data_IF_342041868488
#
_entry.id   IF_342041868488
#
_cell.length_a   1.000
_cell.length_b   1.000
_cell.length_c   1.000
_cell.angle_alpha   90.00
_cell.angle_beta   90.00
_cell.angle_gamma   90.00
#
_symmetry.space_group_name_H-M   'P 1'
#
loop_
_entity.id
_entity.type
_entity.pdbx_description
1 polymer ?
#
# COMPACT_ATOMS: atom_id res chain seq x y z
N UNK A 1 24.44 -16.07 -18.11
CA UNK A 1 24.57 -17.65 -17.43
C UNK A 1 25.89 -16.88 -16.53
N UNK A 2 25.53 -17.67 -14.93
CA UNK A 2 26.85 -17.04 -14.24
C UNK A 2 28.06 -17.89 -14.77
N UNK A 3 28.98 -17.52 -13.91
CA UNK A 3 30.52 -17.80 -14.37
C UNK A 3 30.65 -19.73 -13.72
N UNK A 4 29.73 -19.83 -11.81
CA UNK A 4 29.52 -21.06 -11.45
C UNK A 4 28.59 -21.69 -12.51
N UNK A 5 27.84 -21.63 -13.06
CA UNK A 5 27.14 -22.17 -14.39
C UNK A 5 27.98 -23.13 -15.23
N UNK A 6 28.93 -22.29 -15.90
CA UNK A 6 30.00 -22.85 -16.83
C UNK A 6 31.54 -23.42 -16.30
N UNK A 7 31.85 -23.47 -15.14
CA UNK A 7 32.78 -24.04 -14.37
C UNK A 7 31.40 -25.16 -14.00
N UNK A 8 30.49 -25.51 -13.81
CA UNK A 8 29.82 -27.14 -13.04
C UNK A 8 29.41 -27.83 -14.70
N UNK A 9 29.26 -26.52 -15.92
CA UNK A 9 29.25 -27.49 -17.16
C UNK A 9 30.34 -28.54 -17.70
N UNK A 10 31.81 -28.54 -16.99
CA UNK A 10 32.95 -29.45 -17.13
C UNK A 10 32.48 -31.29 -16.57
N UNK A 11 31.42 -30.95 -15.22
CA UNK A 11 30.79 -32.31 -14.56
C UNK A 11 29.61 -33.03 -15.39
N UNK A 12 30.27 -34.25 -15.98
CA UNK A 12 29.11 -35.05 -16.02
C UNK A 12 28.11 -35.41 -15.89
N UNK A 13 27.57 -35.34 -14.41
CA UNK A 13 26.58 -35.49 -13.39
C UNK A 13 25.76 -34.11 -13.52
N UNK A 14 26.38 -32.86 -13.41
CA UNK A 14 25.76 -31.45 -13.83
C UNK A 14 25.08 -31.83 -15.03
N UNK A 15 25.72 -32.11 -16.12
CA UNK A 15 25.48 -32.09 -17.89
C UNK A 15 23.83 -33.11 -17.76
N UNK A 16 23.84 -34.16 -16.95
CA UNK A 16 22.59 -35.17 -17.08
C UNK A 16 21.22 -34.35 -15.69
N UNK A 17 21.86 -33.09 -15.06
CA UNK A 17 20.92 -32.76 -14.45
C UNK A 17 20.41 -31.84 -14.95
N UNK A 18 21.12 -30.90 -16.20
CA UNK A 18 20.81 -29.84 -16.82
C UNK A 18 19.80 -30.92 -18.12
N UNK A 19 20.17 -31.85 -18.57
CA UNK A 19 19.12 -32.78 -19.74
C UNK A 19 17.86 -33.50 -18.65
N UNK A 20 18.15 -33.71 -17.07
CA UNK A 20 16.98 -33.92 -16.76
C UNK A 20 15.92 -32.74 -16.29
N UNK A 21 16.15 -31.93 -16.64
CA UNK A 21 15.77 -30.48 -16.18
C UNK A 21 15.08 -30.07 -17.38
N UNK A 22 15.80 -30.02 -18.73
CA UNK A 22 14.88 -30.02 -19.39
C UNK A 22 14.23 -30.58 -20.20
N UNK A 23 14.00 -32.01 -20.02
CA UNK A 23 13.27 -32.96 -20.29
C UNK A 23 12.00 -32.64 -19.29
N UNK A 24 12.45 -32.13 -18.25
CA UNK A 24 10.97 -32.16 -17.37
C UNK A 24 10.40 -30.63 -17.62
N UNK A 25 10.92 -29.40 -18.60
CA UNK A 25 10.99 -28.47 -18.87
C UNK A 25 10.25 -28.76 -20.33
N UNK A 26 10.67 -29.24 -20.91
CA UNK A 26 9.73 -30.02 -22.29
C UNK A 26 8.21 -30.45 -21.99
N UNK A 27 8.03 -31.45 -20.51
CA UNK A 27 6.50 -31.86 -20.56
C UNK A 27 5.82 -30.61 -20.33
N UNK A 28 6.31 -29.36 -20.05
CA UNK A 28 5.70 -28.03 -19.36
C UNK A 28 5.16 -27.47 -21.20
N UNK A 29 5.93 -27.66 -21.60
CA UNK A 29 5.13 -27.34 -23.02
C UNK A 29 4.52 -28.58 -23.72
N UNK A 30 4.25 -29.23 -23.57
CA UNK A 30 2.96 -30.74 -23.98
C UNK A 30 1.97 -30.42 -23.14
N UNK A 31 1.88 -29.99 -21.98
CA UNK A 31 0.80 -29.72 -20.86
C UNK A 31 -0.40 -28.67 -21.24
N UNK A 32 -1.83 -29.68 -21.76
CA UNK A 32 -2.96 -29.80 -22.08
C UNK A 32 -3.59 -29.34 -20.56
N UNK A 33 -3.42 -29.99 -19.26
CA UNK A 33 -4.34 -29.65 -18.62
C UNK A 33 -3.46 -29.30 -16.86
N UNK A 34 -4.21 -29.09 -16.30
CA UNK A 34 -3.56 -28.44 -14.73
C UNK A 34 -3.04 -29.44 -14.33
N UNK A 35 -3.13 -31.04 -14.52
CA UNK A 35 -3.07 -32.04 -13.83
C UNK A 35 -1.38 -32.50 -14.14
N UNK A 36 -1.40 -32.28 -15.40
CA UNK A 36 0.14 -32.61 -16.23
C UNK A 36 0.75 -31.29 -15.79
N UNK A 37 0.59 -30.38 -15.04
CA UNK A 37 1.40 -29.50 -14.77
C UNK A 37 2.05 -29.80 -13.36
N UNK A 38 0.79 -30.51 -12.36
CA UNK A 38 1.47 -30.40 -11.30
C UNK A 38 2.24 -32.38 -11.36
N UNK A 39 2.21 -33.23 -12.38
CA UNK A 39 3.05 -33.98 -12.52
C UNK A 39 4.41 -33.31 -12.71
N UNK A 40 4.81 -32.30 -13.97
CA UNK A 40 6.05 -32.12 -14.68
C UNK A 40 6.76 -30.92 -13.33
N UNK A 41 5.84 -30.45 -12.21
CA UNK A 41 6.26 -29.83 -10.89
C UNK A 41 6.61 -31.14 -10.27
N UNK A 42 6.26 -32.04 -10.01
CA UNK A 42 6.82 -33.73 -9.76
C UNK A 42 7.77 -33.73 -9.83
N UNK A 43 8.29 -33.92 -10.99
CA UNK A 43 9.42 -34.52 -11.71
C UNK A 43 10.49 -33.65 -12.08
N UNK A 44 10.06 -32.04 -11.65
CA UNK A 44 11.01 -31.26 -11.41
C UNK A 44 11.52 -31.26 -9.87
N UNK A 45 10.78 -31.21 -8.49
CA UNK A 45 11.54 -31.55 -7.29
C UNK A 45 12.04 -32.96 -7.23
N UNK A 46 11.98 -34.03 -7.72
CA UNK A 46 12.64 -34.91 -7.30
C UNK A 46 14.25 -34.72 -7.89
N UNK A 47 14.05 -33.81 -8.82
CA UNK A 47 15.24 -34.01 -9.70
C UNK A 47 16.84 -32.80 -9.08
N UNK A 48 15.77 -31.36 -8.65
CA UNK A 48 16.08 -30.49 -8.38
C UNK A 48 17.39 -30.99 -7.10
N UNK A 49 16.62 -31.58 -6.31
CA UNK A 49 17.27 -32.20 -4.77
C UNK A 49 18.77 -32.96 -4.79
N UNK A 50 19.09 -32.92 -5.94
CA UNK A 50 20.73 -33.05 -6.00
C UNK A 50 21.95 -32.21 -6.47
N UNK A 51 21.94 -30.81 -6.50
CA UNK A 51 23.37 -30.30 -7.22
C UNK A 51 22.70 -28.65 -6.59
N UNK A 52 23.78 -27.85 -6.20
CA UNK A 52 23.12 -26.45 -5.51
C UNK A 52 23.33 -25.22 -6.57
N UNK A 53 23.41 -25.55 -7.70
CA UNK A 53 22.79 -24.64 -8.79
C UNK A 53 21.79 -24.75 -9.57
N UNK A 54 20.57 -24.48 -10.05
CA UNK A 54 19.50 -24.53 -11.10
C UNK A 54 20.14 -23.73 -12.05
N UNK A 55 19.91 -24.62 -13.10
CA UNK A 55 20.29 -24.67 -14.54
C UNK A 55 18.69 -24.29 -15.12
N UNK A 56 18.89 -23.24 -15.85
CA UNK A 56 17.80 -22.23 -16.80
C UNK A 56 16.80 -21.54 -15.64
N UNK A 57 17.38 -21.00 -14.79
CA UNK A 57 16.27 -20.10 -13.93
C UNK A 57 15.71 -19.61 -14.86
N UNK A 58 15.03 -18.77 -15.33
CA UNK A 58 14.55 -17.84 -16.20
C UNK A 58 13.67 -18.78 -16.85
N UNK A 59 14.11 -19.90 -17.32
CA UNK A 59 13.14 -20.46 -17.72
C UNK A 59 12.03 -21.52 -16.52
N UNK A 60 12.47 -21.96 -15.81
CA UNK A 60 11.85 -22.50 -14.74
C UNK A 60 10.94 -21.11 -13.85
N UNK A 61 11.89 -20.18 -13.33
CA UNK A 61 11.11 -18.54 -12.91
C UNK A 61 9.67 -18.59 -13.90
N UNK A 62 9.61 -18.85 -14.99
CA UNK A 62 8.70 -17.82 -15.99
C UNK A 62 7.38 -19.02 -15.87
N UNK A 63 7.54 -20.22 -15.85
CA UNK A 63 6.82 -21.80 -16.04
C UNK A 63 6.31 -21.62 -14.50
N UNK A 64 7.02 -21.47 -13.77
CA UNK A 64 6.66 -21.32 -12.04
C UNK A 64 5.80 -20.37 -11.86
N UNK A 65 6.10 -18.95 -12.39
CA UNK A 65 4.88 -17.78 -12.32
C UNK A 65 3.66 -18.53 -13.09
N UNK A 66 3.48 -18.87 -14.31
CA UNK A 66 2.37 -19.45 -14.53
C UNK A 66 1.57 -20.41 -13.98
N UNK A 67 2.57 -21.31 -12.78
CA UNK A 67 1.87 -21.97 -12.46
C UNK A 67 0.92 -21.35 -11.49
N UNK A 68 1.18 -20.33 -11.31
CA UNK A 68 0.70 -19.54 -10.06
C UNK A 68 -0.16 -18.60 -10.39
N UNK A 69 -1.02 -18.64 -11.99
CA UNK A 69 -1.55 -17.67 -12.54
C UNK A 69 -3.23 -18.22 -11.66
N UNK A 70 -4.02 -16.71 -11.31
CA UNK A 70 -5.47 -16.96 -10.62
C UNK A 70 -6.17 -17.81 -11.31
N UNK A 71 -6.46 -18.27 -12.41
CA UNK A 71 -7.65 -19.04 -13.03
C UNK A 71 -6.79 -20.44 -12.47
N UNK A 72 -5.70 -21.07 -12.12
CA UNK A 72 -5.30 -22.39 -12.28
C UNK A 72 -6.01 -22.87 -10.29
N UNK A 73 -6.15 -24.07 -10.09
CA UNK A 73 -6.79 -24.67 -9.21
C UNK A 73 -5.52 -24.20 -7.90
N UNK A 74 -6.21 -24.53 -6.62
CA UNK A 74 -5.22 -24.32 -5.40
C UNK A 74 -4.08 -25.61 -5.36
N UNK A 75 -4.38 -26.74 -5.57
CA UNK A 75 -3.65 -27.56 -5.50
C UNK A 75 -2.31 -27.40 -6.72
N UNK A 76 -2.67 -26.72 -8.09
CA UNK A 76 -1.41 -26.27 -8.63
C UNK A 76 -0.26 -25.29 -7.89
N UNK A 77 -1.08 -24.10 -7.25
CA UNK A 77 -0.76 -23.37 -6.41
C UNK A 77 -0.17 -23.57 -5.14
N UNK A 78 -0.10 -24.69 -4.68
CA UNK A 78 0.37 -25.37 -3.80
C UNK A 78 1.93 -26.43 -4.24
N UNK A 79 1.84 -27.09 -4.96
CA UNK A 79 2.69 -27.95 -5.68
C UNK A 79 3.73 -26.88 -6.21
N UNK A 80 3.41 -25.60 -6.61
CA UNK A 80 4.41 -24.22 -7.49
C UNK A 80 5.05 -24.07 -5.91
N UNK A 81 4.07 -23.73 -4.76
CA UNK A 81 4.83 -23.61 -3.84
C UNK A 81 5.78 -24.11 -3.17
N UNK A 82 5.85 -25.58 -2.92
CA UNK A 82 6.86 -26.78 -2.75
C UNK A 82 7.93 -26.97 -3.37
N UNK A 83 7.70 -26.20 -4.86
CA UNK A 83 8.74 -26.23 -5.67
C UNK A 83 9.70 -24.85 -5.73
N UNK A 84 8.90 -23.89 -5.15
CA UNK A 84 9.82 -22.74 -4.66
C UNK A 84 10.58 -22.65 -3.40
N UNK A 85 9.58 -23.77 -2.46
CA UNK A 85 10.98 -23.63 -1.11
C UNK A 85 11.92 -24.71 -1.57
N UNK A 86 12.02 -25.38 -2.27
CA UNK A 86 13.21 -26.76 -2.45
C UNK A 86 14.02 -25.53 -3.53
N UNK A 87 13.58 -24.93 -4.18
CA UNK A 87 14.55 -23.96 -4.83
C UNK A 87 15.67 -23.12 -4.08
N UNK A 88 14.49 -22.89 -2.86
CA UNK A 88 15.41 -21.68 -2.00
C UNK A 88 16.35 -22.12 -1.05
N UNK A 89 16.01 -23.33 -0.64
CA UNK A 89 16.30 -24.37 0.27
C UNK A 89 17.97 -24.51 -0.57
N UNK A 90 17.87 -24.43 -2.07
CA UNK A 90 18.83 -24.88 -2.79
C UNK A 90 19.97 -23.44 -3.32
N UNK A 91 19.04 -22.44 -3.19
CA UNK A 91 19.97 -21.22 -3.70
C UNK A 91 20.64 -20.52 -2.57
N UNK A 92 20.09 -20.37 -1.57
CA UNK A 92 20.47 -19.47 -0.31
C UNK A 92 20.03 -18.31 -0.51
N UNK A 93 20.05 -17.14 0.48
CA UNK A 93 19.90 -16.12 0.46
C UNK A 93 20.63 -15.50 -0.29
N UNK A 94 21.81 -15.19 -0.35
CA UNK A 94 23.12 -14.15 -1.09
C UNK A 94 22.21 -14.24 -2.84
N UNK A 95 22.27 -15.65 -3.27
CA UNK A 95 21.47 -15.79 -4.83
C UNK A 95 20.49 -15.43 -4.96
N UNK A 96 19.37 -15.81 -3.64
CA UNK A 96 17.74 -15.43 -3.69
C UNK A 96 18.00 -13.30 -4.07
N UNK A 97 18.43 -13.02 -3.23
CA UNK A 97 18.75 -11.09 -3.31
C UNK A 97 19.26 -11.19 -4.74
N UNK A 98 19.31 -11.70 -5.62
CA UNK A 98 20.07 -11.36 -7.01
C UNK A 98 18.88 -12.09 -7.85
N UNK A 99 18.48 -12.73 -8.05
CA UNK A 99 17.16 -13.38 -8.52
C UNK A 99 15.74 -13.48 -7.71
N UNK A 100 16.11 -11.98 -7.03
CA UNK A 100 14.50 -12.18 -6.61
C UNK A 100 13.49 -11.66 -7.19
N UNK A 101 13.75 -10.52 -8.43
CA UNK A 101 12.55 -10.14 -9.58
C UNK A 101 12.08 -11.76 -10.22
N UNK A 102 12.59 -12.51 -10.34
CA UNK A 102 12.81 -13.93 -11.57
C UNK A 102 11.60 -14.65 -10.61
N UNK A 103 11.48 -14.62 -9.24
CA UNK A 103 10.80 -15.70 -8.55
C UNK A 103 9.74 -14.53 -7.90
N UNK A 104 9.74 -13.58 -7.48
CA UNK A 104 8.84 -12.64 -7.11
C UNK A 104 7.64 -12.25 -7.73
N UNK A 105 7.77 -12.14 -9.20
CA UNK A 105 7.11 -11.60 -10.47
C UNK A 105 5.73 -12.92 -9.99
N UNK A 106 5.73 -14.28 -9.95
CA UNK A 106 4.57 -14.81 -9.81
C UNK A 106 4.09 -15.04 -8.18
N UNK A 107 4.86 -15.00 -7.41
CA UNK A 107 4.54 -15.12 -6.04
C UNK A 107 4.05 -13.55 -5.23
N UNK A 108 3.96 -12.80 -5.71
CA UNK A 108 3.99 -11.45 -4.91
C UNK A 108 1.71 -10.77 -5.65
N UNK A 109 1.76 -11.60 -7.00
CA UNK A 109 -0.14 -11.31 -7.11
C UNK A 109 -0.33 -12.60 -7.03
N UNK A 110 -0.09 -13.82 -6.46
CA UNK A 110 -0.92 -15.00 -6.21
C UNK A 110 -1.07 -14.53 -4.54
N UNK A 111 -0.54 -13.80 -3.73
CA UNK A 111 -1.40 -13.55 -2.61
C UNK A 111 -3.00 -12.88 -2.25
N UNK A 112 -2.72 -11.88 -3.47
CA UNK A 112 -4.18 -11.24 -3.35
C UNK A 112 -5.32 -12.55 -3.56
N UNK A 113 -4.98 -13.25 -5.00
CA UNK A 113 -6.00 -14.13 -5.42
C UNK A 113 -6.34 -15.30 -5.25
N UNK A 114 -5.33 -16.14 -4.52
CA UNK A 114 -5.05 -17.13 -3.95
C UNK A 114 -5.88 -18.03 -3.05
N UNK A 115 -6.55 -19.03 -3.21
CA UNK A 115 -7.15 -19.37 -2.04
C UNK A 115 -6.90 -19.53 -0.81
N UNK A 116 -7.73 -19.43 0.20
CA UNK A 116 -7.58 -19.44 1.45
C UNK A 116 -6.32 -20.16 2.67
N UNK A 117 -6.46 -21.24 1.69
CA UNK A 117 -5.98 -22.24 1.91
C UNK A 117 -4.85 -21.99 1.55
N UNK A 118 -4.05 -21.36 0.96
CA UNK A 118 -2.47 -21.66 0.12
C UNK A 118 -2.38 -20.07 0.96
N UNK A 119 -2.49 -19.03 1.06
CA UNK A 119 -2.19 -17.77 1.57
C UNK A 119 -1.52 -18.19 2.98
N UNK A 120 -1.39 -19.56 3.91
CA UNK A 120 -0.74 -19.31 5.11
C UNK A 120 0.38 -20.11 4.58
N UNK A 121 1.20 -20.59 3.81
CA UNK A 121 1.72 -21.15 3.02
C UNK A 121 2.50 -20.37 2.48
N UNK A 122 2.19 -19.57 1.52
CA UNK A 122 2.51 -18.25 1.18
C UNK A 122 3.48 -17.10 1.88
N UNK A 123 2.98 -16.83 2.86
CA UNK A 123 3.14 -16.19 3.99
C UNK A 123 4.37 -17.15 4.87
N UNK A 124 4.47 -18.03 5.04
CA UNK A 124 5.34 -18.89 5.68
C UNK A 124 6.70 -18.83 4.61
N UNK A 125 6.45 -19.11 3.66
CA UNK A 125 7.90 -18.94 2.92
C UNK A 125 8.21 -17.52 2.54
N UNK A 126 7.28 -16.52 2.40
CA UNK A 126 8.19 -14.83 3.00
C UNK A 126 8.72 -14.55 4.23
N UNK A 127 8.10 -15.10 5.24
CA UNK A 127 8.59 -15.28 7.04
C UNK A 127 10.21 -16.33 6.63
N UNK A 128 9.99 -17.14 5.94
CA UNK A 128 11.33 -17.97 6.34
C UNK A 128 12.64 -17.05 4.85
N UNK A 129 11.93 -17.17 3.57
CA UNK A 129 12.90 -16.61 2.66
C UNK A 129 13.16 -14.91 2.58
N UNK A 130 12.44 -14.41 2.05
CA UNK A 130 12.76 -12.79 2.32
C UNK A 130 12.86 -12.29 3.53
N UNK A 131 12.01 -12.54 4.96
CA UNK A 131 12.48 -11.83 5.91
C UNK A 131 14.00 -11.56 5.65
N UNK A 132 15.12 -13.07 5.66
CA UNK A 132 16.44 -12.78 5.87
C UNK A 132 17.12 -12.04 4.94
N UNK A 133 16.55 -11.56 4.00
CA UNK A 133 17.55 -10.75 2.95
C UNK A 133 17.49 -9.50 3.64
N UNK A 134 16.46 -8.68 4.55
CA UNK A 134 16.53 -7.35 5.20
C UNK A 134 16.93 -6.51 3.91
N UNK A 135 18.01 -5.52 4.26
CA UNK A 135 17.98 -4.02 2.95
C UNK A 135 18.36 -4.94 1.78
N UNK A 136 18.43 -6.28 1.26
CA UNK A 136 18.34 -6.42 -0.34
C UNK A 136 17.28 -6.88 -0.59
N UNK A 137 15.96 -6.60 0.19
CA UNK A 137 14.44 -6.47 -0.69
C UNK A 137 14.30 -5.68 -0.86
N UNK A 138 14.78 -4.16 -0.64
CA UNK A 138 14.62 -3.08 -1.10
C UNK A 138 14.04 -2.86 -2.56
N UNK A 139 14.37 -3.54 -3.71
CA UNK A 139 14.27 -3.41 -4.93
C UNK A 139 12.53 -3.96 -5.27
N UNK A 140 12.06 -5.05 -4.51
CA UNK A 140 11.30 -6.01 -4.60
C UNK A 140 9.87 -5.71 -2.99
N UNK A 141 10.45 -4.60 -2.59
CA UNK A 141 9.94 -4.25 -1.62
C UNK A 141 8.29 -3.82 -1.96
N UNK A 142 8.19 -2.93 -2.83
CA UNK A 142 7.32 -2.35 -3.27
C UNK A 142 5.85 -3.33 -3.62
N UNK A 143 6.40 -4.39 -4.40
CA UNK A 143 5.60 -5.68 -4.69
C UNK A 143 5.18 -6.57 -3.65
N UNK A 144 5.62 -6.82 -2.78
CA UNK A 144 6.07 -7.25 -1.70
C UNK A 144 4.31 -6.69 -1.31
N UNK A 145 4.68 -5.47 -0.97
CA UNK A 145 3.81 -5.00 -0.01
C UNK A 145 2.53 -4.63 -0.66
N UNK A 146 2.16 -3.93 -2.03
CA UNK A 146 1.24 -4.38 -2.80
C UNK A 146 0.55 -5.54 -2.98
N UNK A 147 0.90 -6.76 -2.88
CA UNK A 147 0.68 -8.42 -2.72
C UNK A 147 -0.33 -8.32 -0.84
N UNK A 148 0.91 -8.60 -0.22
CA UNK A 148 0.35 -8.56 0.95
C UNK A 148 -0.64 -7.48 1.82
N UNK A 149 -0.46 -6.30 1.16
CA UNK A 149 -1.24 -5.04 2.04
C UNK A 149 -2.97 -5.32 1.18
N UNK A 150 -2.96 -5.75 0.01
CA UNK A 150 -4.40 -6.34 -0.54
C UNK A 150 -5.24 -7.61 0.16
N UNK A 151 -4.56 -8.23 0.94
CA UNK A 151 -4.92 -9.13 1.83
C UNK A 151 -5.27 -8.54 3.24
N UNK A 152 -4.20 -7.62 3.58
CA UNK A 152 -4.29 -7.15 4.77
C UNK A 152 -5.90 -6.33 4.95
N UNK A 153 -6.89 -6.71 5.41
CA UNK A 153 -8.07 -6.28 5.49
C UNK A 153 -8.66 -6.67 6.89
N UNK A 154 -8.72 -5.94 8.06
CA UNK A 154 -9.29 -6.11 9.14
C UNK A 154 -10.71 -5.98 8.67
N UNK A 155 -11.28 -7.23 9.53
CA UNK A 155 -12.64 -6.99 9.84
C UNK A 155 -13.74 -6.41 9.78
N UNK A 156 -14.37 -5.64 9.16
CA UNK A 156 -15.29 -4.45 9.37
C UNK A 156 -15.99 -4.65 10.37
N UNK A 157 -16.26 -3.64 11.74
CA UNK A 157 -17.39 -3.89 12.51
C UNK A 157 -18.55 -3.67 12.19
N UNK A 158 -19.24 -4.80 11.61
CA UNK A 158 -20.73 -4.90 11.32
C UNK A 158 -21.53 -3.91 10.84
N UNK A 159 -20.97 -2.80 10.13
CA UNK A 159 -21.88 -2.01 9.88
C UNK A 159 -21.91 -1.52 8.27
N UNK A 160 -22.10 -2.18 6.96
CA UNK A 160 -21.75 -1.67 5.89
C UNK A 160 -21.55 -3.39 4.54
N UNK A 161 -22.99 -3.60 4.10
CA UNK A 161 -23.24 -3.94 2.56
C UNK A 161 -22.63 -5.68 2.28
N UNK A 162 -21.48 -5.51 2.57
CA UNK A 162 -20.31 -6.74 1.73
C UNK A 162 -20.65 -8.00 2.45
N UNK A 163 -21.73 -8.72 1.99
CA UNK A 163 -22.07 -10.20 3.41
C UNK A 163 -21.41 -10.98 2.36
N UNK A 164 -21.33 -11.30 1.50
CA UNK A 164 -20.44 -12.61 1.20
C UNK A 164 -18.67 -13.09 1.50
N UNK A 165 -18.05 -11.69 1.12
CA UNK A 165 -16.51 -11.66 1.83
C UNK A 165 -16.51 -11.40 3.24
N UNK A 166 -17.12 -11.00 4.10
CA UNK A 166 -17.25 -10.75 5.37
C UNK A 166 -17.42 -11.86 6.36
N UNK A 167 -18.29 -12.89 6.03
CA UNK A 167 -18.66 -14.30 6.68
C UNK A 167 -17.17 -15.18 6.22
N UNK A 168 -16.15 -14.92 5.51
CA UNK A 168 -15.25 -15.97 5.01
C UNK A 168 -13.80 -15.61 6.16
N UNK A 169 -13.77 -14.08 6.24
CA UNK A 169 -13.02 -13.41 6.99
C UNK A 169 -13.13 -12.94 8.82
N UNK A 170 -14.38 -13.26 8.78
CA UNK A 170 -14.93 -13.73 10.25
C UNK A 170 -14.36 -15.06 10.97
N UNK A 171 -14.06 -15.75 10.02
CA UNK A 171 -13.39 -17.11 10.59
C UNK A 171 -12.34 -16.93 11.28
N UNK A 172 -11.59 -18.24 11.57
CA UNK A 172 -10.72 -18.00 12.82
C UNK A 172 -9.65 -18.04 11.02
N UNK A 173 -9.63 -18.76 10.70
CA UNK A 173 -8.60 -18.64 9.42
C UNK A 173 -8.33 -17.20 8.82
N UNK A 174 -9.53 -16.65 8.56
CA UNK A 174 -9.27 -15.12 8.09
C UNK A 174 -8.77 -14.22 9.06
N UNK A 175 -9.07 -14.20 10.36
CA UNK A 175 -7.97 -13.43 11.61
C UNK A 175 -6.87 -13.78 12.07
N UNK A 176 -6.60 -15.15 11.25
CA UNK A 176 -4.81 -15.82 11.41
C UNK A 176 -4.31 -15.62 10.14
N UNK A 177 -4.88 -14.76 9.25
CA UNK A 177 -4.23 -14.91 8.02
C UNK A 177 -3.82 -12.93 8.51
N UNK A 178 -4.64 -12.46 8.92
CA UNK A 178 -4.79 -10.97 9.25
C UNK A 178 -3.78 -10.52 9.84
N UNK A 179 -3.65 -11.59 11.55
CA UNK A 179 -2.14 -11.26 12.24
C UNK A 179 -0.79 -11.67 11.88
N UNK A 180 -1.05 -12.80 10.68
CA UNK A 180 0.10 -13.13 10.22
C UNK A 180 1.02 -11.84 9.59
N UNK A 181 -0.01 -11.71 8.25
CA UNK A 181 0.19 -10.57 7.63
C UNK A 181 0.90 -9.13 7.99
N UNK A 182 -0.10 -8.87 9.39
CA UNK A 182 0.69 -7.45 10.03
C UNK A 182 2.08 -8.12 10.84
N UNK A 183 2.14 -9.24 11.61
CA UNK A 183 3.33 -8.99 12.17
C UNK A 183 4.46 -9.65 10.98
N UNK A 184 4.45 -10.14 9.79
CA UNK A 184 5.18 -10.14 8.49
C UNK A 184 5.61 -8.62 8.14
N UNK A 185 4.35 -7.85 8.18
CA UNK A 185 4.65 -6.75 7.24
C UNK A 185 6.04 -5.56 8.99
N UNK A 186 5.19 -5.76 9.98
CA UNK A 186 6.52 -5.18 10.96
C UNK A 186 7.41 -5.82 11.08
N UNK A 187 7.63 -7.01 10.93
CA UNK A 187 9.39 -7.97 10.35
C UNK A 187 10.28 -7.36 9.62
N UNK A 188 9.39 -6.92 7.97
CA UNK A 188 9.78 -6.69 6.88
C UNK A 188 10.14 -5.26 7.69
N UNK A 189 9.19 -3.87 8.12
CA UNK A 189 10.03 -3.02 8.36
C UNK A 189 11.04 -2.58 9.27
N UNK A 190 10.88 -3.47 10.30
CA UNK A 190 12.22 -3.68 11.17
C UNK A 190 13.32 -3.75 10.09
N UNK A 191 13.38 -4.97 9.57
CA UNK A 191 14.69 -5.38 8.65
C UNK A 191 15.11 -4.68 7.32
N UNK A 192 14.22 -3.80 6.74
CA UNK A 192 14.54 -3.15 5.47
C UNK A 192 15.09 -2.18 5.61
N UNK A 193 14.79 -0.90 6.84
CA UNK A 193 14.65 0.19 7.30
C UNK A 193 13.58 0.38 7.27
N UNK A 194 12.79 1.09 8.50
CA UNK A 194 11.50 1.86 8.13
C UNK A 194 10.88 2.94 7.73
N UNK A 195 12.41 3.91 7.12
CA UNK A 195 11.95 5.00 5.91
C UNK A 195 11.73 4.52 4.87
N UNK A 196 12.70 3.28 4.64
CA UNK A 196 12.72 2.76 3.31
C UNK A 196 11.37 1.84 3.20
N UNK A 197 10.92 1.49 4.24
CA UNK A 197 9.66 0.55 4.07
C UNK A 197 8.24 1.53 3.57
N UNK A 198 8.21 2.86 4.36
CA UNK A 198 6.91 3.68 4.55
C UNK A 198 7.21 4.68 2.93
N UNK A 199 8.48 4.64 2.55
CA UNK A 199 8.90 5.11 0.92
C UNK A 199 8.14 4.50 -0.25
N UNK A 200 8.56 2.61 0.38
CA UNK A 200 7.86 2.11 -0.76
C UNK A 200 6.38 1.38 -0.25
N UNK A 201 5.93 1.78 0.57
CA UNK A 201 4.37 1.86 0.89
C UNK A 201 3.40 2.97 0.01
N UNK A 202 3.95 3.78 0.23
CA UNK A 202 3.68 5.30 -0.42
C UNK A 202 3.57 5.28 -1.85
N UNK A 203 4.83 4.39 -2.53
CA UNK A 203 4.95 4.01 -3.67
C UNK A 203 3.85 3.27 -3.98
N UNK A 204 3.17 2.09 -3.31
CA UNK A 204 2.18 1.58 -3.38
C UNK A 204 1.01 1.60 -3.49
N UNK A 205 0.79 3.04 -2.61
CA UNK A 205 -0.34 3.63 -2.44
C UNK A 205 -0.69 4.08 -3.92
N UNK A 206 -0.05 5.05 -4.30
CA UNK A 206 0.12 5.76 -5.72
C UNK A 206 -0.43 5.26 -6.62
N UNK A 207 0.58 3.85 -7.02
CA UNK A 207 0.26 2.62 -8.10
C UNK A 207 -1.00 1.97 -8.18
N UNK A 208 -1.74 1.65 -6.62
CA UNK A 208 -2.98 0.82 -6.84
C UNK A 208 -3.44 0.88 -6.23
N UNK A 209 -5.02 1.20 -6.88
CA UNK A 209 -6.02 1.90 -5.88
C UNK A 209 -6.32 0.68 -4.93
N UNK A 210 -6.44 -0.37 -5.32
CA UNK A 210 -6.87 -1.78 -4.17
C UNK A 210 -6.07 -1.32 -3.09
N UNK A 211 -5.19 -1.10 -2.53
CA UNK A 211 -3.71 -0.78 -1.53
C UNK A 211 -3.76 0.52 -0.92
N UNK A 212 -4.59 1.53 -1.65
CA UNK A 212 -4.56 2.38 -1.03
C UNK A 212 -5.41 2.70 0.18
N UNK A 213 -7.07 2.02 0.54
CA UNK A 213 -7.09 1.96 1.96
C UNK A 213 -6.96 1.04 3.19
N UNK A 214 -6.15 -0.14 2.39
CA UNK A 214 -4.93 -0.66 3.76
C UNK A 214 -4.09 -0.36 3.88
N UNK A 215 -3.25 0.54 2.72
CA UNK A 215 -1.87 1.04 2.95
C UNK A 215 -1.89 2.13 4.02
N UNK A 216 -3.55 2.80 4.00
CA UNK A 216 -3.30 4.24 4.89
C UNK A 216 -3.97 3.83 6.09
N UNK A 217 -4.74 3.07 6.28
CA UNK A 217 -5.16 2.33 7.51
C UNK A 217 -4.01 1.35 8.78
N UNK A 218 -3.46 1.14 7.37
CA UNK A 218 -1.82 0.61 8.02
C UNK A 218 -0.87 1.57 8.72
N UNK A 219 -0.90 2.78 8.22
CA UNK A 219 -0.27 3.83 8.93
C UNK A 219 -0.92 4.19 10.33
N UNK A 220 -2.18 4.37 10.04
CA UNK A 220 -2.71 5.28 11.17
C UNK A 220 -2.80 3.95 12.27
N UNK A 221 -2.96 3.03 11.69
CA UNK A 221 -2.84 1.50 12.71
C UNK A 221 -1.61 1.67 13.63
N UNK A 222 -0.49 2.07 13.25
CA UNK A 222 1.04 1.82 13.43
C UNK A 222 1.78 3.42 13.71
N UNK A 223 0.96 4.20 13.80
CA UNK A 223 0.89 5.99 14.11
C UNK A 223 0.49 6.06 15.66
N UNK A 224 1.75 6.34 16.38
CA UNK A 224 1.78 6.32 17.96
C UNK A 224 0.99 8.01 18.57
N UNK A 225 -0.41 7.85 18.30
CA UNK A 225 -0.82 9.11 18.47
C UNK A 225 -0.75 9.96 20.00
N UNK A 226 0.15 9.26 20.82
CA UNK A 226 1.00 9.71 21.90
C UNK A 226 2.26 10.68 21.91
N UNK A 227 2.54 10.60 20.11
CA UNK A 227 4.07 10.88 20.27
C UNK A 227 3.86 12.23 19.30
N UNK A 228 5.11 12.68 19.71
CA UNK A 228 5.24 14.19 18.38
C UNK A 228 5.61 13.14 17.24
N UNK A 229 4.91 13.62 16.36
CA UNK A 229 5.97 13.15 14.89
C UNK A 229 6.93 13.71 14.67
N UNK A 230 7.83 14.45 14.68
CA UNK A 230 9.32 14.89 15.27
C UNK A 230 9.89 13.48 15.33
N UNK A 231 9.31 12.62 16.32
CA UNK A 231 10.09 11.11 17.32
C UNK A 231 9.40 10.28 15.83
N UNK A 232 8.71 10.52 14.94
CA UNK A 232 8.01 9.23 14.38
C UNK A 232 8.17 10.12 12.30
N UNK A 233 9.34 11.02 12.40
CA UNK A 233 9.50 11.57 10.89
C UNK A 233 9.55 10.18 10.06
N UNK A 234 10.05 8.61 10.23
CA UNK A 234 10.32 7.69 9.32
C UNK A 234 9.01 7.24 8.74
N UNK A 235 7.92 7.97 8.90
CA UNK A 235 6.38 7.90 8.23
C UNK A 235 6.46 8.89 6.91
N UNK A 236 7.25 9.82 6.81
CA UNK A 236 7.26 10.14 5.65
C UNK A 236 8.13 8.87 4.41
N UNK A 237 8.40 8.94 5.15
CA UNK A 237 9.86 8.07 3.89
C UNK A 237 10.86 8.57 3.88
N UNK A 238 11.81 8.24 2.61
CA UNK A 238 12.93 9.16 2.01
C UNK A 238 12.52 10.14 1.11
N UNK A 239 11.23 10.39 0.71
CA UNK A 239 11.37 10.85 -0.37
C UNK A 239 9.43 11.37 -0.05
N UNK A 240 9.66 12.89 0.30
CA UNK A 240 8.51 13.54 0.98
C UNK A 240 7.56 13.97 -0.35
N UNK A 241 8.06 14.22 -1.96
CA UNK A 241 7.28 14.35 -2.73
C UNK A 241 6.23 13.20 -3.30
N UNK A 242 6.88 12.01 -3.21
CA UNK A 242 5.98 10.35 -3.34
C UNK A 242 4.89 10.75 -2.03
N UNK A 243 4.98 10.64 -0.88
CA UNK A 243 4.09 11.00 0.09
C UNK A 243 3.04 12.09 -0.28
N UNK A 244 3.41 13.04 -0.03
CA UNK A 244 2.82 14.32 -1.06
C UNK A 244 1.44 13.84 -2.29
N UNK A 245 2.31 13.38 -3.14
CA UNK A 245 1.53 12.73 -4.63
C UNK A 245 0.27 11.77 -4.20
N UNK A 246 0.97 10.73 -3.47
CA UNK A 246 0.06 9.43 -3.07
C UNK A 246 -0.75 9.77 -2.03
N UNK A 247 -0.61 10.79 -0.98
CA UNK A 247 -1.81 11.36 -0.68
C UNK A 247 -2.87 12.00 -1.01
N UNK A 248 -2.33 13.04 -2.09
CA UNK A 248 -3.37 13.71 -2.75
C UNK A 248 -3.81 13.10 -3.93
N UNK A 249 -3.37 12.12 -4.32
CA UNK A 249 -4.35 10.83 -4.98
C UNK A 249 -5.36 10.28 -4.46
N UNK A 250 -4.93 10.07 -3.05
CA UNK A 250 -5.69 9.18 -2.32
C UNK A 250 -6.71 10.18 -1.82
N UNK A 251 -6.64 11.04 -1.43
CA UNK A 251 -7.93 12.29 -0.82
C UNK A 251 -8.82 12.19 -1.90
N UNK A 252 -8.14 12.13 -3.75
CA UNK A 252 -8.91 12.81 -4.69
C UNK A 252 -9.88 10.97 -5.16
N UNK A 253 -9.47 9.75 -4.45
CA UNK A 253 -10.25 8.67 -4.72
C UNK A 253 -11.55 8.26 -5.12
N UNK A 254 -12.14 6.86 -5.32
CA UNK A 254 -13.65 6.80 -5.94
C UNK A 254 -13.62 6.59 -4.16
N UNK A 255 -13.49 6.02 -3.42
CA UNK A 255 -13.91 4.90 -2.73
C UNK A 255 -13.87 6.44 -1.36
N UNK A 256 -14.78 6.51 -0.69
CA UNK A 256 -15.37 7.87 0.10
C UNK A 256 -14.31 6.79 1.87
N UNK A 257 -14.39 5.46 1.77
CA UNK A 257 -13.44 4.97 3.18
C UNK A 257 -11.90 5.39 2.72
N UNK A 258 -11.40 5.77 1.68
CA UNK A 258 -9.94 5.98 1.53
C UNK A 258 -9.61 6.74 1.63
N UNK A 259 -10.99 8.30 1.27
CA UNK A 259 -10.77 9.37 1.47
C UNK A 259 -11.24 9.94 2.74
N UNK A 260 -11.64 9.16 3.43
CA UNK A 260 -11.80 9.49 5.40
C UNK A 260 -10.53 9.20 5.83
N UNK A 261 -10.05 7.45 5.89
CA UNK A 261 -8.77 7.54 6.42
C UNK A 261 -7.70 8.19 5.34
N UNK A 262 -7.49 8.52 4.50
CA UNK A 262 -6.57 10.20 4.12
C UNK A 262 -6.44 11.40 4.92
N UNK A 263 -8.02 11.78 5.14
CA UNK A 263 -8.31 13.41 5.75
C UNK A 263 -8.04 12.82 7.34
N UNK A 264 -8.02 11.64 7.58
CA UNK A 264 -7.79 11.25 9.10
C UNK A 264 -6.07 11.40 9.17
N UNK A 265 -5.21 10.66 8.12
CA UNK A 265 -3.79 10.71 8.16
C UNK A 265 -3.25 12.25 7.99
N UNK A 266 -3.89 13.05 7.24
CA UNK A 266 -3.77 14.48 6.67
C UNK A 266 -3.70 15.54 8.32
N UNK A 267 -4.79 15.16 8.97
CA UNK A 267 -5.33 15.48 10.58
C UNK A 267 -4.34 15.42 11.38
N UNK A 268 -3.55 14.08 11.51
CA UNK A 268 -2.59 13.57 12.36
C UNK A 268 -1.10 13.82 11.94
N UNK A 269 -0.68 13.55 10.75
CA UNK A 269 0.26 13.73 10.30
C UNK A 269 0.95 15.03 9.93
N UNK A 270 0.08 16.14 9.32
CA UNK A 270 0.50 17.45 9.15
C UNK A 270 -0.39 18.49 9.32
N UNK A 271 -0.22 18.91 10.43
CA UNK A 271 -1.24 19.67 10.93
C UNK A 271 -0.30 21.43 10.78
N UNK A 272 -1.15 22.08 9.89
CA UNK A 272 -0.52 23.56 9.85
C UNK A 272 0.40 24.78 11.27
N UNK A 273 0.29 23.75 12.05
CA UNK A 273 1.31 24.74 13.17
C UNK A 273 2.45 23.84 12.96
N UNK A 274 2.56 22.99 12.61
CA UNK A 274 4.24 21.88 12.58
C UNK A 274 4.77 21.99 11.07
N UNK A 275 6.06 22.74 10.64
CA UNK A 275 6.59 22.75 9.83
C UNK A 275 7.25 21.16 9.01
N UNK A 276 6.57 20.70 9.12
CA UNK A 276 6.73 19.06 8.57
C UNK A 276 7.01 18.50 7.10
N UNK A 277 6.22 19.94 6.76
CA UNK A 277 6.33 19.82 5.12
C UNK A 277 6.54 21.21 4.88
N UNK A 278 6.99 21.15 3.47
CA UNK A 278 7.40 22.50 3.02
C UNK A 278 5.88 23.57 2.74
N UNK A 279 6.28 24.71 2.52
CA UNK A 279 5.35 25.63 2.01
C UNK A 279 3.95 24.79 0.86
N UNK A 280 4.62 24.87 0.07
CA UNK A 280 4.00 24.00 -1.25
C UNK A 280 3.77 22.55 -1.61
N UNK A 281 4.45 21.86 -0.71
CA UNK A 281 3.67 20.16 -0.82
C UNK A 281 2.45 20.80 0.30
N UNK A 282 2.70 21.51 1.37
CA UNK A 282 1.31 21.21 2.07
C UNK A 282 -0.19 22.26 1.15
N UNK A 283 0.04 23.01 0.36
CA UNK A 283 -0.09 23.72 -0.96
C UNK A 283 -1.19 22.60 -1.94
N UNK A 284 -0.42 21.83 -2.37
CA UNK A 284 -0.66 20.90 -2.91
C UNK A 284 -1.61 20.02 -2.11
N UNK A 285 -1.75 19.42 -1.18
CA UNK A 285 -2.44 18.45 -0.24
C UNK A 285 -3.65 19.82 -0.21
N UNK A 286 -3.62 20.63 0.08
CA UNK A 286 -4.96 21.31 0.38
C UNK A 286 -5.61 21.40 -0.91
N UNK A 287 -4.79 21.62 -2.19
CA UNK A 287 -5.46 21.66 -3.06
C UNK A 287 -6.46 20.43 -3.51
N UNK A 288 -5.63 19.66 -3.43
CA UNK A 288 -6.34 17.85 -3.21
C UNK A 288 -7.64 17.84 -2.74
N UNK A 289 -7.36 18.24 -1.77
CA UNK A 289 -8.65 18.11 -0.12
C UNK A 289 -9.50 19.05 -0.35
N UNK A 290 -9.23 19.70 -0.96
CA UNK A 290 -10.33 20.89 -1.26
C UNK A 290 -11.82 20.42 -2.24
N UNK A 291 -11.25 19.65 -3.14
CA UNK A 291 -12.00 18.92 -3.88
C UNK A 291 -13.23 18.09 -3.28
N UNK A 292 -12.81 17.54 -2.16
CA UNK A 292 -13.90 16.87 -1.53
C UNK A 292 -14.74 17.83 -0.99
N UNK A 293 -14.72 18.68 -0.48
CA UNK A 293 -15.94 19.64 -0.38
C UNK A 293 -17.25 19.15 -1.76
N UNK A 294 -16.74 19.29 -2.77
CA UNK A 294 -17.88 19.36 -4.12
C UNK A 294 -18.44 18.09 -4.01
N UNK A 295 -17.82 16.93 -3.40
CA UNK A 295 -18.97 15.54 -3.43
C UNK A 295 -19.84 15.81 -2.61
N UNK A 296 -20.01 16.95 -1.86
CA UNK A 296 -21.42 17.21 -0.44
C UNK A 296 -21.39 15.89 0.56
N UNK A 297 -20.39 15.36 1.11
CA UNK A 297 -20.33 14.29 2.19
C UNK A 297 -20.24 15.02 3.47
N UNK A 298 -21.16 15.07 4.47
CA UNK A 298 -21.48 15.67 5.39
C UNK A 298 -19.94 15.13 6.40
N UNK A 299 -19.38 13.97 6.16
CA UNK A 299 -18.59 12.91 7.14
C UNK A 299 -16.61 13.56 6.85
N UNK A 300 -16.66 14.06 5.55
CA UNK A 300 -15.40 14.20 4.76
C UNK A 300 -15.01 15.99 4.77
N UNK A 301 -16.01 16.70 5.37
CA UNK A 301 -16.30 18.12 5.13
C UNK A 301 -16.06 18.43 6.32
N UNK A 302 -16.76 17.83 7.87
CA UNK A 302 -16.31 17.65 9.16
C UNK A 302 -14.75 17.47 9.21
N UNK A 303 -14.18 16.55 8.34
CA UNK A 303 -12.73 16.58 8.46
C UNK A 303 -11.73 17.11 8.38
N UNK A 304 -11.94 17.44 6.71
CA UNK A 304 -11.72 18.97 6.60
C UNK A 304 -11.51 20.65 7.02
N UNK A 305 -12.51 20.52 7.85
CA UNK A 305 -13.12 21.73 8.93
C UNK A 305 -12.27 21.65 10.04
N UNK A 306 -12.31 20.66 10.64
CA UNK A 306 -11.11 19.78 11.41
C UNK A 306 -9.57 20.33 11.51
N UNK A 307 -9.23 19.68 10.03
CA UNK A 307 -7.72 20.03 9.81
C UNK A 307 -7.81 21.63 9.79
N UNK A 308 -8.41 22.36 8.97
CA UNK A 308 -8.38 23.89 8.70
C UNK A 308 -8.33 24.74 9.77
N UNK A 309 -9.05 24.24 10.84
CA UNK A 309 -9.27 24.71 12.23
C UNK A 309 -8.72 24.34 13.28
N UNK A 310 -8.05 23.45 13.17
CA UNK A 310 -7.00 23.02 14.14
C UNK A 310 -8.00 22.27 15.40
N UNK A 311 -9.38 21.34 14.89
CA UNK A 311 -9.62 20.12 16.22
C UNK A 311 -9.34 19.30 16.08
N UNK A 312 -9.12 18.53 17.02
CA UNK A 312 -9.58 16.93 16.33
C UNK A 312 -10.74 16.23 16.33
N UNK A 313 -11.08 15.36 15.64
CA UNK A 313 -12.25 14.85 15.21
C UNK A 313 -13.45 14.03 16.73
N UNK A 314 -12.47 14.00 17.63
CA UNK A 314 -13.04 13.83 19.08
C UNK A 314 -12.74 14.95 20.00
N UNK A 315 -12.75 16.57 19.45
CA UNK A 315 -12.66 17.31 20.47
C UNK A 315 -11.31 17.77 21.50
N UNK A 316 -10.47 17.03 20.92
CA UNK A 316 -9.41 17.15 21.85
C UNK A 316 -8.41 18.14 20.98
N UNK A 317 -8.12 19.20 21.56
CA UNK A 317 -7.11 20.47 21.45
C UNK A 317 -5.85 20.07 21.21
N UNK A 318 -5.45 19.90 19.75
CA UNK A 318 -3.67 20.03 19.74
C UNK A 318 -2.98 21.21 18.90
N UNK A 319 -3.45 22.00 19.36
CA UNK A 319 -3.13 23.57 19.39
C UNK A 319 -1.58 24.02 20.30
N UNK A 320 -1.16 24.75 19.62
CA UNK A 320 -0.15 25.16 21.24
C UNK A 320 -1.03 25.60 21.92
N UNK A 321 -0.61 25.19 23.38
CA UNK A 321 -1.71 25.16 24.65
C UNK A 321 -1.11 26.96 24.79
N UNK A 322 -2.39 27.83 24.15
CA UNK A 322 -2.30 29.13 25.10
C UNK A 322 -3.22 29.03 26.64
N UNK A 323 -2.53 29.58 27.46
CA UNK A 323 -2.38 28.76 28.55
C UNK A 323 -3.88 29.90 29.46
N UNK A 324 -4.45 30.47 28.25
CA UNK A 324 -5.71 31.30 28.55
C UNK A 324 -7.04 30.68 28.26
N UNK A 325 -7.98 30.45 28.90
CA UNK A 325 -9.36 30.02 28.50
C UNK A 325 -10.02 31.02 27.74
N UNK A 326 -10.09 30.70 26.52
CA UNK A 326 -10.76 31.18 24.87
C UNK A 326 -11.61 30.16 24.31
N UNK A 327 -12.78 30.96 24.38
CA UNK A 327 -14.07 29.81 23.54
C UNK A 327 -13.84 29.30 22.70
N UNK A 328 -14.05 28.36 22.03
CA UNK A 328 -13.83 27.07 20.52
C UNK A 328 -13.39 28.02 19.44
N UNK A 329 -14.74 28.72 19.01
CA UNK A 329 -14.65 29.72 18.12
C UNK A 329 -13.41 30.91 18.10
N UNK A 330 -13.01 31.50 19.00
CA UNK A 330 -12.06 32.04 19.27
C UNK A 330 -10.61 31.47 18.90
N UNK A 331 -10.62 30.39 19.66
CA UNK A 331 -9.08 29.40 19.28
C UNK A 331 -9.16 28.84 17.73
N UNK A 332 -10.09 28.62 17.04
CA UNK A 332 -10.44 28.33 15.60
C UNK A 332 -10.47 29.44 14.69
N UNK A 333 -11.12 30.60 15.18
CA UNK A 333 -10.55 31.59 14.44
C UNK A 333 -9.38 32.46 14.06
N UNK A 334 -8.15 32.33 15.47
CA UNK A 334 -7.21 32.33 15.60
C UNK A 334 -6.00 31.56 14.86
N UNK A 335 -6.40 30.66 14.81
CA UNK A 335 -5.65 29.59 14.27
C UNK A 335 -5.66 29.66 12.27
N UNK A 336 -7.18 29.53 12.45
CA UNK A 336 -7.35 29.84 10.99
C UNK A 336 -6.83 31.11 9.89
N UNK A 337 -6.62 32.27 10.96
CA UNK A 337 -6.19 33.29 10.56
C UNK A 337 -4.93 33.38 10.56
N UNK A 338 -3.99 32.49 11.56
CA UNK A 338 -2.38 32.36 11.61
C UNK A 338 -1.81 31.28 10.57
N UNK A 339 -2.55 30.43 10.39
CA UNK A 339 -1.60 29.17 9.83
C UNK A 339 -2.52 28.83 8.48
N UNK A 340 -4.11 28.91 8.50
CA UNK A 340 -4.44 27.91 7.05
C UNK A 340 -4.89 29.12 6.14
N UNK A 341 -5.36 30.43 6.27
CA UNK A 341 -6.11 31.42 5.60
C UNK A 341 -4.86 31.53 4.05
N UNK A 342 -2.98 32.34 4.58
CA UNK A 342 -2.66 32.33 3.52
C UNK A 342 -2.42 30.85 2.32
N UNK A 343 -2.47 29.73 3.05
CA UNK A 343 -2.67 28.58 2.33
C UNK A 343 -4.12 28.18 1.49
N UNK A 344 -4.85 28.48 2.16
CA UNK A 344 -6.01 28.32 1.86
C UNK A 344 -6.62 29.12 0.35
N UNK A 345 -6.17 30.50 0.22
CA UNK A 345 -6.18 31.45 -0.32
C UNK A 345 -5.20 31.13 -2.04
N UNK A 346 -3.78 30.85 -1.25
CA UNK A 346 -2.85 29.92 -2.53
C UNK A 346 -3.41 29.05 -3.22
N UNK A 347 -4.28 27.58 -2.53
CA UNK A 347 -4.65 26.60 -2.68
C UNK A 347 -5.38 27.21 -4.02
N UNK A 348 -7.13 27.67 -3.25
CA UNK A 348 -7.64 28.09 -4.13
C UNK A 348 -7.21 28.97 -4.91
N UNK A 349 -6.63 29.94 -5.26
CA UNK A 349 -6.02 30.27 -6.41
C UNK A 349 -5.30 29.67 -7.38
N UNK A 350 -4.51 28.62 -6.64
CA UNK A 350 -4.21 27.38 -7.80
C UNK A 350 -5.14 26.34 -8.53
N UNK A 351 -6.14 26.70 -7.83
CA UNK A 351 -7.29 25.85 -8.52
C UNK A 351 -8.07 26.39 -9.68
N UNK A 352 -8.28 27.82 -9.59
CA UNK A 352 -9.27 29.00 -10.41
C UNK A 352 -8.20 28.92 -11.40
N UNK A 353 -6.84 29.19 -11.54
CA UNK A 353 -5.76 29.46 -12.26
C UNK A 353 -6.06 27.94 -12.97
N UNK A 354 -6.13 27.26 -13.14
CA UNK A 354 -6.06 25.84 -13.93
C UNK A 354 -4.94 24.65 -13.89
N UNK A 355 -3.53 25.23 -12.57
CA UNK A 355 -2.70 24.21 -11.94
C UNK A 355 -2.94 22.82 -11.79
N UNK A 356 -4.13 22.82 -11.87
CA UNK A 356 -4.47 21.26 -11.15
C UNK A 356 -4.46 20.46 -12.43
N UNK A 357 -3.21 19.56 -12.64
CA UNK A 357 -3.70 19.03 -13.98
C UNK A 357 -4.94 18.36 -14.66
N UNK A 358 -5.39 18.76 -15.87
CA UNK A 358 -5.90 17.88 -16.71
C UNK A 358 -7.07 17.26 -16.97
N UNK A 359 -7.98 17.96 -17.79
CA UNK A 359 -8.95 17.10 -19.12
C UNK A 359 -10.44 17.03 -18.72
N UNK A 360 -10.82 18.20 -19.45
CA UNK A 360 -12.31 17.77 -19.81
C UNK A 360 -14.04 17.86 -18.88
N UNK A 361 -13.93 18.03 -17.44
CA UNK A 361 -15.14 18.50 -16.84
C UNK A 361 -15.22 19.55 -16.74
N UNK A 362 -14.62 20.80 -17.76
CA UNK A 362 -14.23 21.76 -17.49
C UNK A 362 -15.67 22.95 -17.44
N UNK A 363 -16.86 22.70 -17.98
CA UNK A 363 -17.64 22.87 -18.51
C UNK A 363 -18.73 23.10 -17.67
N UNK A 364 -19.12 22.03 -16.62
CA UNK A 364 -19.97 21.89 -15.31
C UNK A 364 -19.44 22.25 -14.51
N UNK A 365 -18.01 22.63 -13.98
CA UNK A 365 -17.54 23.44 -12.51
C UNK A 365 -17.33 24.28 -12.68
N UNK A 366 -17.26 25.71 -13.63
CA UNK A 366 -17.15 26.90 -13.62
C UNK A 366 -18.50 26.90 -12.76
N UNK A 367 -19.88 26.57 -13.45
CA UNK A 367 -20.88 26.83 -12.86
C UNK A 367 -21.41 26.71 -10.75
N UNK A 368 -20.45 25.18 -10.59
CA UNK A 368 -20.60 25.19 -9.25
C UNK A 368 -20.09 25.60 -8.15
N UNK A 369 -18.51 26.21 -8.63
CA UNK A 369 -17.81 27.31 -7.74
C UNK A 369 -18.44 28.43 -8.10
N UNK A 370 -18.74 29.49 -8.82
CA UNK A 370 -19.21 30.69 -8.85
C UNK A 370 -20.54 30.50 -7.82
N UNK A 371 -21.26 29.60 -7.88
CA UNK A 371 -22.53 29.55 -6.47
C UNK A 371 -22.42 29.49 -5.72
N UNK A 372 -21.11 28.82 -5.31
CA UNK A 372 -20.60 28.62 -3.93
C UNK A 372 -19.71 29.85 -2.96
N UNK A 373 -19.42 30.73 -4.56
CA UNK A 373 -18.53 31.95 -4.32
C UNK A 373 -19.98 33.12 -3.72
N UNK A 374 -20.92 32.87 -4.44
CA UNK A 374 -22.59 33.76 -4.02
C UNK A 374 -22.81 33.32 -2.38
N UNK A 375 -23.13 32.02 -2.45
CA UNK A 375 -23.14 31.54 -1.16
C UNK A 375 -22.53 31.87 0.07
N UNK A 376 -21.20 32.37 0.03
CA UNK A 376 -19.98 32.06 1.27
C UNK A 376 -20.43 33.80 1.64
N UNK A 377 -20.49 34.75 0.62
CA UNK A 377 -21.35 35.86 0.96
C UNK A 377 -22.52 36.01 1.71
N UNK A 378 -23.18 34.60 1.23
CA UNK A 378 -24.81 35.08 2.15
C UNK A 378 -24.69 33.98 3.79
N UNK A 379 -23.40 33.55 4.47
CA UNK A 379 -22.97 33.22 5.69
C UNK A 379 -21.64 34.00 6.54
N UNK A 380 -21.58 34.99 5.59
CA UNK A 380 -21.00 36.46 6.65
C UNK A 380 -22.63 36.93 7.13
N UNK A 381 -23.93 36.63 6.47
CA UNK A 381 -24.69 37.80 7.06
C UNK A 381 -25.89 37.24 7.93
N UNK A 382 -26.18 35.76 7.83
CA UNK A 382 -27.48 35.19 8.07
C UNK A 382 -27.03 34.47 10.24
N UNK A 383 -26.06 34.83 10.68
CA UNK A 383 -25.56 34.58 11.78
C UNK A 383 -25.44 35.60 12.98
N UNK A 384 -25.90 37.14 12.73
CA UNK A 384 -26.13 37.85 13.11
C UNK A 384 -27.67 38.49 13.71
N UNK A 385 -28.44 37.78 13.10
CA UNK A 385 -30.07 38.09 13.52
C UNK A 385 -31.04 37.36 14.34
N UNK A 386 -29.87 36.33 14.67
CA UNK A 386 -30.78 35.41 15.83
C UNK A 386 -30.52 36.07 17.10
N UNK A 387 -29.68 36.96 17.67
CA UNK A 387 -29.73 37.01 19.18
C UNK A 387 -30.12 38.75 19.09
N UNK A 388 -31.60 38.94 18.84
CA UNK A 388 -32.09 39.93 19.85
C UNK A 388 -33.51 39.39 20.20
#
# INVERSE_FOLDING_TARGET
MNAEEVELLSDSKYRNYVAAVDKALKNFEYSSEWADLISALGKLNKNNAKYQVVPKKLTIGKRLAQCLHPALPSGVHRKALETYEIIFKIIGPKRLAKDLFLYSSGLFPLLSNAAMSVKPVLLGLYETYYLPLGKTLKPGLQGLLTGVLRVWRRAPSITTGEQSRKTLWNRPLGESIFTATNTLLEKVAAAVEQSAFYSALWGSILTSPAVRLPGVSFVLLHLNRKLSMEDQLYVIGSDIELMVEAVSTSVQDSSVLVQRSTLDLILFCFPFHMSQATRPDMIRILSAALHVVLRRDMSLNRRLYAWLLGFENNGVRTGPRSTRQSNPEEHASQYFNSFSKDMLVQAMVGILQGKARGGEEESVLMHDLNHFASSSVCWTNRNLVTSL
#
